data_IF_691754810354
#
_entry.id   IF_691754810354
#
_cell.length_a   1.000
_cell.length_b   1.000
_cell.length_c   1.000
_cell.angle_alpha   90.00
_cell.angle_beta   90.00
_cell.angle_gamma   90.00
#
_symmetry.space_group_name_H-M   'P 1'
#
loop_
_entity.id
_entity.type
_entity.pdbx_description
1 polymer ?
#
# COMPACT_ATOMS: atom_id res chain seq x y z
N UNK A 1 -21.44 -5.94 17.65
CA UNK A 1 -19.72 -7.01 16.86
C UNK A 1 -19.67 -6.32 15.66
N UNK A 2 -18.18 -5.99 15.18
CA UNK A 2 -17.35 -4.87 13.92
C UNK A 2 -17.76 -6.51 12.83
N UNK A 3 -18.51 -6.31 11.75
CA UNK A 3 -18.52 -6.99 10.21
C UNK A 3 -17.38 -7.06 10.05
N UNK A 4 -16.38 -8.37 10.07
CA UNK A 4 -14.90 -8.56 9.74
C UNK A 4 -15.36 -8.62 8.03
N UNK A 5 -14.72 -7.56 7.26
CA UNK A 5 -14.97 -7.18 5.71
C UNK A 5 -13.72 -8.51 5.39
N UNK A 6 -14.30 -9.59 4.36
CA UNK A 6 -13.17 -10.53 3.94
C UNK A 6 -12.45 -10.14 2.92
N UNK A 7 -11.01 -10.19 3.28
CA UNK A 7 -10.27 -9.71 2.29
C UNK A 7 -9.48 -10.76 1.91
N UNK A 8 -9.15 -10.85 0.40
CA UNK A 8 -8.09 -12.23 -0.39
C UNK A 8 -6.68 -11.78 0.33
N UNK A 9 -6.29 -10.64 0.93
CA UNK A 9 -4.65 -10.54 1.66
C UNK A 9 -4.63 -10.01 2.94
N UNK A 10 -3.34 -10.26 3.20
CA UNK A 10 -3.04 -9.65 4.62
C UNK A 10 -2.24 -8.83 4.87
N UNK A 11 -1.86 -8.39 5.74
CA UNK A 11 -0.47 -7.76 6.54
C UNK A 11 0.61 -8.96 6.11
N UNK A 12 1.97 -8.47 5.58
CA UNK A 12 2.74 -9.33 5.11
C UNK A 12 2.87 -10.21 3.95
N UNK A 13 1.90 -10.15 3.20
CA UNK A 13 1.23 -11.38 2.27
C UNK A 13 2.15 -10.36 1.11
N UNK A 14 2.93 -11.17 0.19
CA UNK A 14 3.70 -10.96 -1.39
C UNK A 14 2.71 -10.78 -2.09
N UNK A 15 2.46 -9.82 -2.90
CA UNK A 15 1.39 -9.30 -3.90
C UNK A 15 2.07 -8.96 -5.23
N UNK A 16 1.57 -9.59 -6.43
CA UNK A 16 1.68 -8.75 -7.53
C UNK A 16 0.77 -7.64 -8.03
N UNK A 17 0.60 -6.38 -8.02
CA UNK A 17 -0.10 -5.65 -8.75
C UNK A 17 -0.02 -6.22 -10.49
N UNK A 18 -1.58 -6.44 -10.54
CA UNK A 18 -1.95 -6.97 -11.83
C UNK A 18 -2.71 -6.18 -12.89
N UNK A 19 -3.09 -4.86 -12.11
CA UNK A 19 -3.35 -3.42 -12.92
C UNK A 19 -3.20 -2.50 -12.67
N UNK A 20 -3.22 -1.28 -13.48
CA UNK A 20 -2.94 0.14 -12.74
C UNK A 20 -1.75 0.48 -13.41
N UNK A 21 -1.63 1.62 -13.21
CA UNK A 21 -0.33 2.68 -13.89
C UNK A 21 1.15 1.33 -13.13
N UNK A 22 1.25 0.71 -11.94
CA UNK A 22 2.21 -0.28 -11.38
C UNK A 22 1.96 -1.48 -11.52
N UNK A 23 1.18 -1.57 -13.14
CA UNK A 23 1.50 -3.20 -13.10
C UNK A 23 2.22 -4.04 -13.38
N UNK A 24 2.63 -5.14 -12.56
CA UNK A 24 3.70 -5.65 -12.76
C UNK A 24 5.08 -6.06 -11.69
N UNK A 25 4.65 -4.76 -10.64
CA UNK A 25 5.09 -4.57 -9.52
C UNK A 25 4.84 -5.43 -8.62
N UNK A 26 5.75 -5.89 -7.65
CA UNK A 26 5.90 -6.93 -6.67
C UNK A 26 6.19 -6.12 -5.36
N UNK A 27 5.74 -6.84 -4.09
CA UNK A 27 5.88 -6.15 -3.10
C UNK A 27 5.17 -6.77 -1.88
N UNK A 28 6.06 -5.99 -1.17
CA UNK A 28 4.42 -6.72 0.40
C UNK A 28 4.27 -6.23 0.86
N UNK A 29 2.62 -6.66 1.60
CA UNK A 29 1.63 -5.76 2.20
C UNK A 29 2.18 -5.41 3.47
N UNK A 30 2.04 -3.68 3.70
CA UNK A 30 2.73 -3.43 4.40
C UNK A 30 1.59 -2.84 5.82
N UNK A 31 0.09 -2.90 5.14
CA UNK A 31 -1.03 -2.82 5.63
C UNK A 31 -2.49 -2.88 4.80
N UNK A 32 -3.34 -3.50 5.27
CA UNK A 32 -4.47 -3.57 4.62
C UNK A 32 -5.95 -2.59 5.30
N UNK A 33 -6.42 -1.81 4.97
CA UNK A 33 -7.62 -1.39 5.25
C UNK A 33 -9.02 -1.56 4.50
N UNK A 34 -9.29 -3.11 5.51
CA UNK A 34 -10.48 -3.55 4.70
C UNK A 34 -11.87 -2.43 4.23
N UNK A 35 -12.42 -1.20 5.44
CA UNK A 35 -13.17 -0.35 5.05
C UNK A 35 -13.39 0.37 3.79
N UNK A 36 -12.09 0.52 3.16
CA UNK A 36 -11.90 1.07 2.12
C UNK A 36 -11.47 0.42 1.21
N UNK A 37 -11.62 -1.03 1.13
CA UNK A 37 -10.96 -2.01 0.04
C UNK A 37 -9.25 -1.29 -0.46
N UNK A 38 -8.63 -0.72 0.61
CA UNK A 38 -7.48 -0.31 -0.23
C UNK A 38 -6.35 -1.36 0.70
N UNK A 39 -5.19 -1.15 0.23
CA UNK A 39 -3.65 -2.14 0.66
C UNK A 39 -2.69 -1.19 0.31
N UNK A 40 -1.57 -1.11 1.30
CA UNK A 40 -0.50 -0.35 1.38
C UNK A 40 0.26 -1.09 0.65
N UNK A 41 1.56 -1.24 -0.59
CA UNK A 41 2.71 -2.30 -0.84
C UNK A 41 3.37 -1.50 -0.70
N UNK A 42 4.72 -2.45 -0.16
CA UNK A 42 6.18 -1.87 -0.09
C UNK A 42 6.71 -1.74 -1.66
N UNK A 43 7.27 -0.31 -2.02
CA UNK A 43 7.98 -0.16 -3.05
C UNK A 43 6.77 0.46 -3.99
N UNK A 44 5.81 0.35 -4.04
CA UNK A 44 4.73 0.39 -4.80
C UNK A 44 4.04 1.70 -4.64
N UNK A 45 3.41 2.60 -6.11
CA UNK A 45 2.75 3.74 -5.70
C UNK A 45 3.43 4.70 -4.75
N UNK A 46 4.68 5.44 -4.91
CA UNK A 46 5.36 6.27 -4.30
C UNK A 46 4.81 7.64 -4.82
N UNK A 47 3.97 8.00 -3.54
CA UNK A 47 3.67 9.74 -3.59
C UNK A 47 4.45 10.52 -2.98
N UNK A 48 5.04 11.70 -3.60
CA UNK A 48 5.62 12.85 -2.99
C UNK A 48 4.57 13.76 -2.45
N UNK A 49 5.07 13.53 -1.21
CA UNK A 49 3.74 14.43 -0.13
C UNK A 49 4.60 15.61 0.44
N UNK A 50 4.67 16.29 0.21
CA UNK A 50 4.81 18.05 1.11
C UNK A 50 4.49 18.20 2.13
N UNK A 51 5.25 17.71 3.09
CA UNK A 51 5.41 18.22 4.35
C UNK A 51 5.84 19.51 4.54
N UNK A 52 4.99 19.60 5.67
CA UNK A 52 5.19 20.90 6.46
C UNK A 52 6.39 20.99 7.66
N UNK A 53 7.45 21.80 7.87
CA UNK A 53 8.44 21.77 9.15
C UNK A 53 7.46 21.57 10.09
N UNK A 54 7.89 19.88 11.19
CA UNK A 54 7.65 20.13 12.35
C UNK A 54 8.26 19.72 13.36
N UNK A 55 8.66 19.93 14.82
CA UNK A 55 9.49 19.39 15.59
C UNK A 55 10.35 18.06 15.36
N UNK A 56 9.66 17.38 14.80
CA UNK A 56 9.98 15.77 14.17
C UNK A 56 11.27 15.85 12.88
N UNK A 57 10.64 16.88 11.96
CA UNK A 57 11.12 16.62 10.89
C UNK A 57 11.16 18.10 10.72
N UNK A 58 12.89 18.99 11.15
CA UNK A 58 12.89 20.61 11.16
C UNK A 58 13.06 21.10 9.81
N UNK A 59 13.58 20.14 8.80
CA UNK A 59 13.87 20.48 7.41
C UNK A 59 12.57 20.84 6.75
N UNK A 60 11.77 20.10 6.89
CA UNK A 60 10.39 19.92 6.02
C UNK A 60 10.46 19.30 4.89
N UNK A 61 9.90 19.33 3.97
CA UNK A 61 10.37 19.31 2.25
C UNK A 61 9.23 18.41 1.78
N UNK A 62 9.90 18.28 1.18
CA UNK A 62 9.41 16.78 0.05
C UNK A 62 9.85 14.83 0.57
N UNK A 63 8.55 14.15 1.14
CA UNK A 63 8.69 13.03 1.70
C UNK A 63 8.01 12.19 0.75
N UNK A 64 8.84 10.89 0.34
CA UNK A 64 7.71 9.94 -0.03
C UNK A 64 7.52 8.91 0.64
N UNK A 65 6.49 8.46 -0.08
CA UNK A 65 5.75 7.57 0.67
C UNK A 65 4.64 6.71 0.00
N UNK A 66 4.58 5.67 0.26
CA UNK A 66 3.60 4.36 -0.31
C UNK A 66 2.21 5.12 -0.47
N UNK A 67 1.37 4.64 -1.37
CA UNK A 67 0.15 5.45 -1.58
C UNK A 67 -0.86 3.97 -1.60
N UNK A 68 -1.93 4.10 -1.48
CA UNK A 68 -3.09 3.03 -1.31
C UNK A 68 -3.34 2.40 -2.39
N UNK A 69 -3.20 1.12 -3.03
CA UNK A 69 -3.83 0.48 -3.89
C UNK A 69 -4.82 -0.38 -3.67
N UNK A 70 -6.37 -0.42 -4.52
CA UNK A 70 -7.35 -0.69 -4.89
C UNK A 70 -7.19 -2.26 -4.55
N UNK A 71 -7.46 -3.35 -3.42
CA UNK A 71 -6.98 -4.56 -3.52
C UNK A 71 -7.87 -5.66 -4.49
N UNK A 72 -8.23 -5.23 -5.56
CA UNK A 72 -8.49 -5.95 -6.35
C UNK A 72 -7.37 -5.76 -7.73
N UNK A 73 -6.54 -5.41 -7.59
CA UNK A 73 -5.33 -4.63 -8.54
C UNK A 73 -4.37 -5.16 -8.31
N UNK A 74 -4.38 -6.12 -6.85
CA UNK A 74 -3.30 -6.81 -6.55
C UNK A 74 -3.22 -8.87 -6.19
N UNK A 75 -1.97 -9.00 -6.32
CA UNK A 75 -3.06 -10.98 -6.72
C UNK A 75 -2.03 -11.28 -6.14
N UNK A 76 -2.18 -12.21 -4.82
CA UNK A 76 -1.00 -12.84 -3.53
C UNK A 76 -0.49 -13.56 -5.01
N UNK A 77 1.42 -13.33 -4.65
CA UNK A 77 2.41 -13.67 -5.69
C UNK A 77 2.63 -15.13 -4.99
N UNK A 78 2.40 -16.10 -5.71
CA UNK A 78 1.95 -17.35 -5.84
C UNK A 78 3.63 -17.69 -4.61
N UNK A 79 3.49 -18.06 -3.58
CA UNK A 79 4.56 -19.40 -2.67
C UNK A 79 4.71 -20.49 -3.75
N UNK A 80 5.86 -20.70 -4.37
CA UNK A 80 5.87 -22.55 -4.67
C UNK A 80 5.69 -23.37 -3.74
#
# INVERSE_FOLDING_TARGET
MAKRVKTHVKKNDEVVVISGNHKGETGKVLQVFPHKSQVIVEGVRLIKKHARRTQDRPEGGIVEKEGPIHISNVKLASKG
#
